data_IF_860225538126
#
_entry.id   IF_860225538126
#
_cell.length_a   1.000
_cell.length_b   1.000
_cell.length_c   1.000
_cell.angle_alpha   90.00
_cell.angle_beta   90.00
_cell.angle_gamma   90.00
#
_symmetry.space_group_name_H-M   'P 1'
#
loop_
_entity.id
_entity.type
_entity.pdbx_description
1 polymer ?
#
# COMPACT_ATOMS: atom_id res chain seq x y z
N UNK A 1 19.87 -21.80 15.90
CA UNK A 1 18.85 -20.88 16.20
C UNK A 1 17.88 -20.51 14.88
N UNK A 2 16.89 -20.99 14.96
CA UNK A 2 15.94 -21.33 13.28
C UNK A 2 15.62 -19.72 13.34
N UNK A 3 15.85 -19.13 11.82
CA UNK A 3 14.92 -18.32 11.85
C UNK A 3 13.23 -18.91 11.45
N UNK A 4 12.63 -18.14 12.29
CA UNK A 4 11.40 -18.71 11.63
C UNK A 4 11.03 -18.30 10.30
N UNK A 5 10.73 -18.87 9.33
CA UNK A 5 10.17 -18.68 7.80
C UNK A 5 8.58 -18.12 8.48
N UNK A 6 8.62 -17.03 7.84
CA UNK A 6 7.56 -16.23 7.80
C UNK A 6 6.98 -16.40 6.61
N UNK A 7 5.96 -16.76 6.45
CA UNK A 7 5.27 -17.25 5.36
C UNK A 7 4.72 -15.68 4.56
N UNK A 8 4.82 -15.87 2.95
CA UNK A 8 4.51 -14.75 1.95
C UNK A 8 3.17 -13.61 2.92
N UNK A 9 2.42 -15.25 2.99
CA UNK A 9 1.19 -14.77 3.49
C UNK A 9 1.40 -13.76 4.84
N UNK A 10 1.80 -13.78 6.05
CA UNK A 10 2.27 -13.31 6.83
C UNK A 10 2.42 -11.61 6.68
N UNK A 11 3.78 -12.01 5.62
CA UNK A 11 4.31 -10.49 5.46
C UNK A 11 3.45 -9.57 4.54
N UNK A 12 2.21 -9.97 4.19
CA UNK A 12 1.38 -9.36 3.32
C UNK A 12 -0.02 -8.88 3.84
N UNK A 13 0.33 -9.57 5.34
CA UNK A 13 -0.83 -9.45 6.36
C UNK A 13 -0.32 -8.15 7.37
N UNK A 14 0.77 -8.24 7.28
CA UNK A 14 1.73 -6.72 8.16
C UNK A 14 1.45 -5.53 6.97
N UNK A 15 1.83 -5.70 5.68
CA UNK A 15 2.24 -4.73 5.04
C UNK A 15 0.36 -4.33 4.79
N UNK A 16 -0.75 -5.09 5.19
CA UNK A 16 -1.85 -4.52 5.00
C UNK A 16 -2.26 -3.42 6.00
N UNK A 17 -1.81 -3.75 7.40
CA UNK A 17 -1.98 -3.02 8.78
C UNK A 17 -0.99 -2.40 8.59
N UNK A 18 -0.01 -1.57 8.06
CA UNK A 18 0.58 -0.66 8.23
C UNK A 18 0.00 0.36 6.97
N UNK A 19 -0.33 -0.17 5.86
CA UNK A 19 -0.84 0.52 4.79
C UNK A 19 -2.55 1.15 5.00
N UNK A 20 -3.19 0.03 5.94
CA UNK A 20 -4.30 0.82 6.79
C UNK A 20 -3.95 1.92 7.64
N UNK A 21 -2.96 2.05 8.23
CA UNK A 21 -2.63 3.22 9.23
C UNK A 21 -2.18 4.35 8.20
N UNK A 22 -1.55 3.83 6.89
CA UNK A 22 -1.11 5.21 6.20
C UNK A 22 -2.29 5.69 5.88
N UNK A 23 -3.25 5.20 5.14
CA UNK A 23 -4.43 5.52 4.89
C UNK A 23 -5.22 6.55 6.07
N UNK A 24 -5.08 6.05 7.12
CA UNK A 24 -5.79 7.05 8.68
C UNK A 24 -4.88 7.98 8.40
N UNK A 25 -4.00 7.81 8.34
CA UNK A 25 -2.89 8.87 8.43
C UNK A 25 -3.43 10.16 7.22
N UNK A 26 -3.51 9.89 5.82
CA UNK A 26 -3.62 10.36 4.80
C UNK A 26 -4.94 10.81 5.25
N UNK A 27 -5.86 10.19 5.66
CA UNK A 27 -7.69 10.59 6.13
C UNK A 27 -7.74 12.00 7.21
N UNK A 28 -5.99 11.83 8.18
CA UNK A 28 -6.56 12.57 9.19
C UNK A 28 -5.61 14.31 8.87
N UNK A 29 -5.04 13.88 7.70
CA UNK A 29 -4.14 15.21 7.26
C UNK A 29 -4.81 16.15 6.56
N UNK A 30 -6.11 15.67 6.34
CA UNK A 30 -7.22 16.84 5.35
C UNK A 30 -8.08 17.54 6.40
N UNK A 31 -7.64 17.33 7.70
CA UNK A 31 -8.42 17.77 9.00
C UNK A 31 -7.50 19.26 9.36
N UNK A 32 -6.28 19.29 9.20
CA UNK A 32 -5.24 19.75 9.06
C UNK A 32 -5.14 21.55 8.30
N UNK A 33 -4.65 22.32 8.87
CA UNK A 33 -4.52 23.77 8.42
C UNK A 33 -3.57 22.89 7.20
N UNK A 34 -3.43 24.17 6.04
CA UNK A 34 -2.81 23.61 4.60
C UNK A 34 -1.13 23.48 5.13
N UNK A 35 -0.45 24.17 5.53
CA UNK A 35 1.09 23.85 5.47
C UNK A 35 1.49 22.43 6.44
N UNK A 36 0.79 22.08 7.76
CA UNK A 36 0.76 20.67 8.32
C UNK A 36 -0.03 19.57 7.72
N UNK A 37 -0.62 19.93 6.50
CA UNK A 37 -1.29 18.83 5.70
C UNK A 37 -0.43 18.67 4.70
N UNK A 38 0.64 19.22 3.88
CA UNK A 38 1.00 19.59 3.07
C UNK A 38 2.60 18.53 3.95
N UNK A 39 3.08 18.67 4.92
CA UNK A 39 4.02 17.69 5.62
C UNK A 39 3.10 16.44 6.03
N UNK A 40 2.78 16.78 6.44
CA UNK A 40 1.72 15.08 6.54
C UNK A 40 1.42 13.98 5.25
N UNK A 41 1.45 14.93 4.27
CA UNK A 41 0.99 14.21 3.37
C UNK A 41 1.91 13.63 2.32
N UNK A 42 3.50 14.25 2.44
CA UNK A 42 4.73 14.35 1.97
C UNK A 42 5.35 13.36 2.53
N UNK A 43 5.08 13.57 4.43
CA UNK A 43 6.04 11.97 5.37
C UNK A 43 5.43 10.81 4.60
N UNK A 44 4.20 11.01 4.52
CA UNK A 44 3.00 9.90 4.55
C UNK A 44 3.56 8.77 3.00
N UNK A 45 3.61 9.83 1.71
CA UNK A 45 4.11 9.32 0.34
C UNK A 45 5.60 9.06 0.74
N UNK A 46 6.62 9.86 1.47
CA UNK A 46 7.43 8.76 1.52
C UNK A 46 7.72 7.29 1.75
N UNK A 47 6.53 7.13 2.82
CA UNK A 47 6.78 5.95 3.56
C UNK A 47 5.54 4.81 2.25
N UNK A 48 4.73 5.19 1.92
CA UNK A 48 4.01 4.44 1.40
C UNK A 48 4.32 4.24 0.09
N UNK A 49 5.60 4.92 -1.07
CA UNK A 49 5.37 4.49 -2.29
C UNK A 49 6.41 3.17 -2.24
N UNK A 50 7.22 3.31 -1.45
CA UNK A 50 8.19 2.36 -1.77
C UNK A 50 7.50 0.92 -1.16
N UNK A 51 6.91 1.37 -0.30
CA UNK A 51 6.17 -0.30 0.78
C UNK A 51 5.12 -0.77 -0.23
N UNK A 52 4.51 -0.03 -1.16
CA UNK A 52 3.39 -0.45 -1.96
C UNK A 52 4.47 -1.08 -2.99
N UNK A 53 5.28 -0.55 -3.73
CA UNK A 53 5.81 -1.12 -4.55
C UNK A 53 6.55 -2.57 -4.49
N UNK A 54 7.54 -2.61 -3.16
CA UNK A 54 7.48 -3.89 -2.45
C UNK A 54 6.57 -5.24 -2.62
N UNK A 55 5.27 -4.49 -1.45
CA UNK A 55 4.03 -5.02 -1.88
C UNK A 55 4.21 -5.63 -3.46
N UNK A 56 3.40 -5.21 -4.33
CA UNK A 56 2.88 -5.35 -4.91
C UNK A 56 4.19 -6.05 -6.06
N UNK A 57 5.31 -6.49 -5.70
CA UNK A 57 6.35 -7.35 -6.22
C UNK A 57 5.92 -8.80 -5.76
N UNK A 58 5.90 -8.45 -4.16
CA UNK A 58 5.83 -10.07 -3.52
C UNK A 58 4.44 -10.95 -3.65
N UNK A 59 2.93 -9.81 -4.18
CA UNK A 59 2.19 -10.13 -4.56
C UNK A 59 2.01 -10.46 -6.26
N UNK A 60 2.85 -10.11 -7.03
CA UNK A 60 3.39 -10.62 -8.42
C UNK A 60 3.93 -12.28 -8.53
N UNK A 61 4.90 -11.46 -7.17
CA UNK A 61 5.83 -13.47 -7.39
C UNK A 61 4.71 -14.27 -6.66
N UNK A 62 4.12 -13.95 -5.66
CA UNK A 62 2.64 -14.73 -5.15
C UNK A 62 1.58 -15.61 -6.40
N UNK A 63 1.05 -14.42 -6.82
CA UNK A 63 -0.05 -14.64 -7.55
C UNK A 63 0.39 -15.37 -8.82
N UNK A 64 1.89 -14.99 -9.43
CA UNK A 64 2.18 -15.52 -10.77
C UNK A 64 2.25 -17.24 -10.82
N UNK A 65 2.35 -17.87 -9.49
CA UNK A 65 2.39 -18.93 -9.37
C UNK A 65 1.03 -20.33 -9.35
N UNK A 66 0.09 -18.67 -8.33
CA UNK A 66 -1.38 -19.04 -8.42
C UNK A 66 -1.59 -19.23 -9.54
N UNK A 67 -2.03 -18.07 -10.59
CA UNK A 67 -2.45 -18.16 -11.95
C UNK A 67 -2.32 -19.57 -12.97
N UNK A 68 -0.83 -20.62 -12.48
CA UNK A 68 -0.53 -21.44 -13.38
C UNK A 68 -1.46 -22.51 -12.94
N UNK A 69 -1.75 -22.82 -11.78
CA UNK A 69 -2.91 -23.54 -10.72
C UNK A 69 -4.23 -23.61 -11.25
N UNK A 70 -4.26 -22.14 -10.88
CA UNK A 70 -6.14 -21.74 -10.97
C UNK A 70 -6.12 -20.77 -11.92
N UNK A 71 -6.70 -20.68 -12.85
CA UNK A 71 -7.37 -19.96 -13.95
C UNK A 71 -8.48 -19.06 -13.65
N UNK A 72 -9.03 -19.51 -12.78
CA UNK A 72 -10.14 -18.64 -12.32
C UNK A 72 -9.91 -17.80 -11.75
N UNK A 73 -9.14 -17.49 -11.35
CA UNK A 73 -7.92 -15.98 -10.65
C UNK A 73 -7.95 -14.88 -11.73
N UNK A 74 -7.91 -14.97 -12.86
CA UNK A 74 -7.52 -14.23 -13.54
C UNK A 74 -8.11 -12.65 -13.41
N UNK A 75 -9.08 -13.25 -13.60
CA UNK A 75 -9.91 -12.02 -13.81
C UNK A 75 -9.74 -11.28 -12.19
N UNK A 76 -9.63 -11.90 -11.32
CA UNK A 76 -9.48 -10.70 -9.94
C UNK A 76 -7.97 -10.39 -9.93
N UNK A 77 -7.13 -11.09 -10.20
CA UNK A 77 -5.82 -10.26 -10.72
C UNK A 77 -5.61 -9.08 -11.30
N UNK A 78 -6.57 -8.91 -12.74
CA UNK A 78 -6.60 -8.05 -13.15
C UNK A 78 -7.28 -6.91 -12.68
N UNK A 79 -8.31 -7.07 -11.41
CA UNK A 79 -8.53 -5.82 -11.18
C UNK A 79 -7.96 -5.31 -9.97
N UNK A 80 -6.86 -6.48 -9.03
CA UNK A 80 -5.91 -5.61 -8.42
C UNK A 80 -5.20 -5.08 -9.10
N UNK A 81 -4.17 -5.75 -10.01
CA UNK A 81 -3.52 -4.81 -10.72
C UNK A 81 -4.47 -3.43 -11.37
N UNK A 82 -5.17 -2.89 -11.66
CA UNK A 82 -5.99 -1.70 -12.40
C UNK A 82 -5.78 -0.98 -11.22
N UNK A 83 -6.33 -1.46 -9.70
CA UNK A 83 -6.34 -0.75 -8.82
C UNK A 83 -4.77 -0.29 -8.37
N UNK A 84 -3.44 -1.04 -8.69
CA UNK A 84 -2.44 -0.23 -8.19
C UNK A 84 -2.51 0.55 -9.09
N UNK A 85 -2.50 0.64 -10.40
CA UNK A 85 -2.33 1.74 -11.12
C UNK A 85 -3.07 3.28 -11.02
N UNK A 86 -4.29 2.69 -10.17
CA UNK A 86 -5.28 4.05 -10.01
C UNK A 86 -4.26 4.38 -8.40
N UNK A 87 -3.60 3.74 -7.68
CA UNK A 87 -2.86 4.25 -6.60
C UNK A 87 -1.58 4.94 -7.07
N UNK A 88 -1.01 4.30 -7.92
CA UNK A 88 0.00 4.96 -8.70
C UNK A 88 -0.24 6.36 -9.62
N UNK A 89 -1.28 6.59 -10.14
CA UNK A 89 -1.52 7.54 -10.26
C UNK A 89 -2.03 8.93 -9.74
N UNK A 90 -2.73 8.56 -8.30
CA UNK A 90 -2.93 9.39 -7.69
C UNK A 90 -1.72 9.79 -6.68
N UNK A 91 -0.81 9.32 -6.39
CA UNK A 91 0.75 8.80 -5.85
C UNK A 91 1.24 10.19 -6.74
N UNK A 92 1.31 9.93 -7.90
CA UNK A 92 2.15 11.01 -8.38
C UNK A 92 1.62 12.02 -9.24
N UNK A 93 0.27 12.00 -9.22
CA UNK A 93 -0.37 13.77 -8.66
C UNK A 93 -0.40 14.47 -7.46
N UNK A 94 -0.04 13.54 -6.21
CA UNK A 94 -0.09 14.44 -5.01
C UNK A 94 1.37 15.00 -5.04
N UNK A 95 2.78 14.01 -5.76
CA UNK A 95 3.85 14.12 -5.68
C UNK A 95 4.16 15.51 -6.64
N UNK A 96 3.39 15.82 -7.85
CA UNK A 96 3.25 17.23 -8.71
C UNK A 96 2.91 18.42 -7.59
N UNK A 97 1.60 18.17 -6.84
CA UNK A 97 1.02 19.27 -5.94
C UNK A 97 2.35 19.74 -5.30
N UNK A 98 2.79 18.50 -4.78
CA UNK A 98 4.14 18.52 -3.50
C UNK A 98 5.12 19.27 -4.18
N UNK A 99 5.65 19.11 -4.97
CA UNK A 99 6.31 20.21 -6.20
C UNK A 99 6.12 20.90 -6.28
N UNK A 100 5.34 21.85 -6.60
CA UNK A 100 4.80 22.71 -6.74
C UNK A 100 3.63 23.84 -5.66
N UNK A 101 4.49 24.63 -4.52
CA UNK A 101 3.73 25.37 -4.09
C UNK A 101 3.39 26.80 -4.06
N UNK A 102 1.55 26.30 -3.55
CA UNK A 102 1.20 27.57 -4.12
C UNK A 102 0.56 27.74 -4.94
N UNK A 103 0.69 26.73 -6.10
CA UNK A 103 0.38 26.20 -7.70
C UNK A 103 -1.39 25.54 -7.10
N UNK A 104 -1.46 24.84 -6.60
CA UNK A 104 -2.39 24.16 -6.19
C UNK A 104 -3.59 24.72 -4.94
N UNK A 105 -4.44 24.77 -5.30
CA UNK A 105 -5.56 24.71 -3.97
C UNK A 105 -5.46 23.70 -2.71
N UNK A 106 -5.59 24.19 -1.92
CA UNK A 106 -5.23 23.19 -0.68
C UNK A 106 -6.77 22.15 -0.79
N UNK A 107 -7.61 22.34 -1.42
CA UNK A 107 -8.61 21.63 -1.23
C UNK A 107 -8.72 20.63 -2.27
N UNK A 108 -8.17 20.81 -3.43
CA UNK A 108 -7.25 19.68 -4.39
C UNK A 108 -6.50 18.32 -3.55
N UNK A 109 -5.89 19.03 -2.91
CA UNK A 109 -4.43 18.25 -2.26
C UNK A 109 -5.47 17.41 -1.70
N UNK A 110 -6.33 18.07 -0.77
CA UNK A 110 -7.20 16.64 -0.35
C UNK A 110 -8.24 15.91 -0.27
N UNK A 111 -8.71 16.73 -1.94
CA UNK A 111 -9.62 15.85 -2.28
C UNK A 111 -9.07 14.31 -2.97
N UNK A 112 -7.17 14.72 -3.51
CA UNK A 112 -6.90 13.65 -3.55
C UNK A 112 -6.07 12.90 -3.05
N UNK A 113 -5.88 13.00 -1.78
CA UNK A 113 -5.53 12.58 -0.55
C UNK A 113 -6.60 11.47 0.45
N UNK A 114 -7.94 12.09 0.08
CA UNK A 114 -8.92 11.35 0.32
C UNK A 114 -9.08 10.56 -0.77
N UNK A 115 -9.04 10.36 -2.01
CA UNK A 115 -9.07 9.27 -2.90
C UNK A 115 -7.98 8.22 -3.11
N UNK A 116 -6.78 8.63 -2.47
CA UNK A 116 -6.22 7.74 -2.25
C UNK A 116 -6.11 7.20 -1.29
N UNK A 117 -6.32 7.44 0.26
CA UNK A 117 -7.00 6.70 1.01
C UNK A 117 -7.61 5.78 0.76
N UNK A 118 -8.89 6.39 0.08
CA UNK A 118 -9.98 5.20 -0.15
C UNK A 118 -9.64 4.51 -1.19
N UNK A 119 -8.53 4.03 -1.98
CA UNK A 119 -8.13 3.62 -3.18
C UNK A 119 -7.59 2.43 -2.72
N UNK A 120 -6.75 2.81 -1.99
CA UNK A 120 -5.48 2.14 -0.50
C UNK A 120 -6.44 0.65 0.09
N UNK A 121 -7.50 1.50 0.75
CA UNK A 121 -8.45 0.95 1.34
C UNK A 121 -9.50 -0.46 0.52
N UNK A 122 -9.56 0.08 -0.43
CA UNK A 122 -10.65 -0.31 -1.50
C UNK A 122 -9.83 -1.72 -1.72
N UNK A 123 -8.69 -1.71 -2.56
CA UNK A 123 -7.74 -2.74 -2.45
C UNK A 123 -7.45 -3.56 -1.28
N UNK A 124 -6.82 -3.34 -0.60
CA UNK A 124 -6.67 -4.14 0.54
C UNK A 124 -8.01 -4.74 0.87
N UNK A 125 -8.72 -4.59 1.08
CA UNK A 125 -10.49 -5.41 1.18
C UNK A 125 -10.13 -5.83 0.10
N UNK A 126 -10.40 -5.25 -1.05
CA UNK A 126 -10.37 -6.73 -2.05
C UNK A 126 -9.72 -7.90 -2.21
N UNK A 127 -8.50 -7.52 -2.15
CA UNK A 127 -7.17 -8.79 -2.16
C UNK A 127 -7.57 -9.69 -0.76
N UNK A 128 -8.17 -9.30 0.17
CA UNK A 128 -8.74 -10.11 1.43
C UNK A 128 -9.83 -10.77 1.43
N UNK A 129 -10.73 -10.37 0.44
CA UNK A 129 -12.20 -11.01 0.20
C UNK A 129 -12.02 -12.20 -0.76
N UNK A 130 -11.28 -11.53 -1.94
CA UNK A 130 -11.06 -12.20 -3.22
C UNK A 130 -10.39 -13.29 -3.86
N UNK A 131 -8.94 -12.56 -3.16
CA UNK A 131 -7.59 -12.94 -3.37
C UNK A 131 -7.18 -13.71 -2.25
N UNK A 132 -7.28 -13.58 -1.39
CA UNK A 132 -6.23 -14.39 0.29
C UNK A 132 -7.20 -15.31 0.56
N UNK A 133 -8.52 -15.17 0.27
CA UNK A 133 -9.57 -16.22 0.66
C UNK A 133 -9.39 -17.47 0.00
N UNK A 134 -8.60 -17.34 -1.59
CA UNK A 134 -8.47 -18.39 -2.46
C UNK A 134 -7.11 -19.06 -2.26
N UNK A 135 -6.03 -18.45 -1.30
CA UNK A 135 -4.73 -19.32 -1.04
C UNK A 135 -4.96 -20.12 0.00
N UNK A 136 -4.15 -21.57 0.09
CA UNK A 136 -3.82 -22.43 1.03
C UNK A 136 -3.37 -21.57 1.69
N UNK A 137 -3.80 -21.69 3.11
CA UNK A 137 -3.00 -22.01 4.18
C UNK A 137 -1.56 -22.78 4.08
N UNK A 138 -0.62 -21.93 4.44
CA UNK A 138 1.24 -22.40 4.46
C UNK A 138 1.84 -22.02 2.94
N UNK A 139 1.76 -20.90 2.84
CA UNK A 139 2.15 -20.49 1.85
C UNK A 139 3.89 -20.25 1.42
N UNK A 140 4.37 -20.28 0.06
CA UNK A 140 6.11 -19.96 0.24
C UNK A 140 6.77 -18.92 1.34
N UNK A 141 8.05 -19.17 1.66
CA UNK A 141 8.65 -18.28 2.46
C UNK A 141 8.78 -17.20 2.19
N UNK A 142 8.64 -16.09 3.03
CA UNK A 142 8.88 -14.71 2.19
C UNK A 142 10.48 -14.66 1.69
N UNK A 143 10.58 -13.54 0.53
CA UNK A 143 12.24 -13.07 1.03
C UNK A 143 12.96 -12.47 1.88
N UNK A 144 13.99 -12.39 2.05
CA UNK A 144 14.12 -11.73 2.69
C UNK A 144 14.25 -10.02 3.13
N UNK A 145 14.56 -9.44 1.85
CA UNK A 145 14.79 -8.08 1.73
C UNK A 145 12.95 -7.36 2.04
N UNK A 146 12.39 -8.29 2.47
CA UNK A 146 10.85 -7.58 3.25
C UNK A 146 10.73 -7.01 4.33
N UNK A 147 11.75 -7.90 5.23
CA UNK A 147 11.69 -7.81 6.74
C UNK A 147 12.31 -6.90 7.17
N UNK A 148 12.95 -6.15 6.34
CA UNK A 148 14.04 -4.80 6.50
C UNK A 148 13.50 -3.52 6.38
N UNK A 149 12.36 -3.52 5.39
CA UNK A 149 11.50 -2.31 5.02
C UNK A 149 10.30 -2.23 5.96
N UNK A 150 9.72 -3.89 6.62
CA UNK A 150 9.08 -3.35 7.49
C UNK A 150 9.35 -2.92 8.66
N UNK A 151 10.35 -2.99 9.22
CA UNK A 151 11.40 -2.44 10.46
C UNK A 151 11.17 -1.00 10.66
N UNK A 152 11.61 -0.35 9.13
CA UNK A 152 11.94 0.64 8.60
C UNK A 152 10.47 1.75 9.02
N UNK A 153 9.44 0.79 8.28
CA UNK A 153 7.97 1.61 8.01
C UNK A 153 7.55 1.74 9.87
N UNK A 154 7.96 0.70 10.34
CA UNK A 154 7.06 0.56 12.20
C UNK A 154 7.89 1.53 13.16
N UNK A 155 9.35 2.01 12.24
CA UNK A 155 10.23 2.47 13.13
C UNK A 155 9.78 3.95 13.04
N UNK A 156 9.05 4.87 11.75
CA UNK A 156 8.92 6.40 10.92
C UNK A 156 7.00 6.22 11.57
N UNK A 157 6.01 5.38 11.98
CA UNK A 157 4.67 5.52 12.30
C UNK A 157 4.74 5.17 13.79
N UNK A 158 6.02 4.69 14.27
CA UNK A 158 5.72 5.16 15.44
C UNK A 158 6.46 6.32 16.68
N UNK A 159 7.02 7.26 15.21
CA UNK A 159 7.09 8.51 15.59
C UNK A 159 6.13 10.07 15.15
N UNK A 160 5.19 9.23 14.16
CA UNK A 160 3.88 10.23 13.54
C UNK A 160 2.80 10.43 14.79
#
# INVERSE_FOLDING_TARGET
MSEAAHSTRETLDKDHRVFERLADALDRSRLRPPAEMRELVAATLGVLEPALKSHEALETALMGDVKIRRPGLTEGLRVASLQHDAIASLLKDLRIILSEPGRYRAEHMASLTFLLARNLREHLRYEEEMLWSALPEGGPAAPASSFEDLRRLETLLGRL
#
